data_IF_723749938336
#
_entry.id   IF_723749938336
#
_cell.length_a   1.000
_cell.length_b   1.000
_cell.length_c   1.000
_cell.angle_alpha   90.00
_cell.angle_beta   90.00
_cell.angle_gamma   90.00
#
_symmetry.space_group_name_H-M   'P 1'
#
loop_
_entity.id
_entity.type
_entity.pdbx_description
1 polymer ?
#
# COMPACT_ATOMS: atom_id res chain seq x y z
N UNK A 1 -3.98 15.77 17.67
CA UNK A 1 -4.91 15.71 16.28
C UNK A 1 -5.46 16.93 15.73
N UNK A 2 -5.51 17.95 15.29
CA UNK A 2 -5.94 18.80 14.53
C UNK A 2 -7.33 17.80 13.67
N UNK A 3 -8.17 18.45 13.47
CA UNK A 3 -9.28 18.57 12.48
C UNK A 3 -10.08 19.28 11.93
N UNK A 4 -10.01 19.78 10.04
CA UNK A 4 -10.73 20.74 9.52
C UNK A 4 -11.13 20.29 8.31
N UNK A 5 -11.99 21.13 7.90
CA UNK A 5 -12.90 20.58 6.28
C UNK A 5 -12.83 21.84 5.90
N UNK A 6 -12.09 20.84 4.62
CA UNK A 6 -11.41 21.86 3.44
C UNK A 6 -12.86 21.98 2.18
N UNK A 7 -13.12 23.38 2.26
CA UNK A 7 -14.36 23.25 0.71
C UNK A 7 -14.24 22.69 -0.77
N UNK A 8 -12.59 22.65 -1.36
CA UNK A 8 -12.14 22.62 -2.52
C UNK A 8 -10.58 21.59 -2.20
N UNK A 9 -10.11 21.31 -3.06
CA UNK A 9 -9.09 20.70 -3.40
C UNK A 9 -8.02 21.72 -3.13
N UNK A 10 -7.92 23.10 -3.44
CA UNK A 10 -7.01 23.74 -3.02
C UNK A 10 -6.67 24.67 -1.64
N UNK A 11 -8.19 24.23 -0.90
CA UNK A 11 -8.21 24.78 0.38
C UNK A 11 -7.50 23.47 1.20
N UNK A 12 -7.77 22.22 0.48
CA UNK A 12 -7.16 20.84 1.25
C UNK A 12 -5.33 21.13 1.30
N UNK A 13 -4.81 21.47 -0.04
CA UNK A 13 -3.48 21.78 -0.54
C UNK A 13 -2.93 22.50 0.71
N UNK A 14 -3.29 24.05 0.87
CA UNK A 14 -3.39 24.89 1.54
C UNK A 14 -3.15 24.49 2.97
N UNK A 15 -4.46 23.76 3.70
CA UNK A 15 -4.47 23.32 5.03
C UNK A 15 -3.23 22.44 5.36
N UNK A 16 -3.05 21.34 4.45
CA UNK A 16 -1.80 19.90 4.46
C UNK A 16 -0.82 21.11 4.62
N UNK A 17 -0.32 22.08 3.68
CA UNK A 17 1.27 22.86 3.77
C UNK A 17 1.06 23.82 4.89
N UNK A 18 0.15 24.16 5.79
CA UNK A 18 0.30 24.96 6.87
C UNK A 18 0.42 24.36 7.52
N UNK A 19 -0.07 22.90 8.11
CA UNK A 19 0.48 21.78 9.30
C UNK A 19 1.81 21.28 8.95
N UNK A 20 2.29 21.07 7.58
CA UNK A 20 3.70 20.67 7.36
C UNK A 20 4.51 21.44 7.77
N UNK A 21 4.22 23.17 7.81
CA UNK A 21 4.79 24.44 7.95
C UNK A 21 4.71 24.34 9.44
N UNK A 22 3.92 23.90 10.52
CA UNK A 22 3.69 24.15 11.60
C UNK A 22 4.97 22.75 12.01
N UNK A 23 5.06 21.59 11.64
CA UNK A 23 5.58 20.68 11.94
C UNK A 23 5.19 19.59 12.08
N UNK A 24 4.09 19.12 11.33
CA UNK A 24 3.40 17.87 11.64
C UNK A 24 4.02 16.93 10.69
N UNK A 25 3.91 15.59 11.25
CA UNK A 25 4.63 14.85 10.44
C UNK A 25 3.76 13.91 9.76
N UNK A 26 3.00 13.87 10.64
CA UNK A 26 1.66 12.84 9.79
C UNK A 26 0.70 13.59 9.38
N UNK A 27 -0.21 13.18 8.29
CA UNK A 27 -1.35 14.25 7.94
C UNK A 27 -2.37 13.46 6.81
N UNK A 28 -3.25 13.48 7.21
CA UNK A 28 -4.69 12.86 6.17
C UNK A 28 -5.16 13.52 5.20
N UNK A 29 -5.56 13.52 4.20
CA UNK A 29 -6.57 13.87 3.13
C UNK A 29 -7.97 12.47 3.10
N UNK A 30 -9.37 13.31 3.77
CA UNK A 30 -9.92 12.52 3.14
C UNK A 30 -11.03 12.71 2.15
N UNK A 31 -11.04 12.08 1.54
CA UNK A 31 -12.05 13.00 0.35
C UNK A 31 -13.36 11.93 -0.81
N UNK A 32 -13.88 12.46 -1.65
CA UNK A 32 -14.96 11.21 -2.11
C UNK A 32 -13.89 11.03 -3.44
N UNK A 33 -15.16 9.82 -3.89
CA UNK A 33 -14.36 9.38 -5.32
C UNK A 33 -14.12 9.80 -6.27
N UNK A 34 -14.86 11.23 -6.09
CA UNK A 34 -14.92 12.41 -7.67
C UNK A 34 -13.77 13.44 -7.43
N UNK A 35 -13.48 13.41 -6.30
CA UNK A 35 -12.35 14.46 -6.09
C UNK A 35 -10.84 13.87 -7.00
N UNK A 36 -10.40 14.81 -7.16
CA UNK A 36 -8.75 14.22 -7.64
C UNK A 36 -7.64 14.98 -6.77
N UNK A 37 -7.43 14.12 -5.77
CA UNK A 37 -6.48 15.27 -4.47
C UNK A 37 -4.95 15.24 -5.13
N UNK A 38 -4.78 14.41 -6.40
CA UNK A 38 -3.25 14.35 -7.31
C UNK A 38 -2.68 15.79 -6.90
N UNK A 39 -3.04 16.72 -7.02
CA UNK A 39 -2.53 18.05 -7.11
C UNK A 39 -2.24 18.41 -5.90
N UNK A 40 -3.13 18.27 -4.47
CA UNK A 40 -2.93 18.81 -3.27
C UNK A 40 -1.34 17.88 -2.68
N UNK A 41 -1.74 16.63 -2.96
CA UNK A 41 -0.68 15.33 -2.67
C UNK A 41 1.34 15.77 -2.84
N UNK A 42 0.71 16.27 -4.61
CA UNK A 42 2.55 16.47 -5.06
C UNK A 42 2.60 18.04 -4.21
N UNK A 43 1.74 18.85 -4.21
CA UNK A 43 2.30 20.06 -3.48
C UNK A 43 3.11 19.75 -2.46
N UNK A 44 1.96 18.64 -1.53
CA UNK A 44 2.50 18.41 -0.55
C UNK A 44 3.93 17.87 -0.28
N UNK A 45 4.17 17.06 -1.08
CA UNK A 45 5.52 16.47 -1.49
C UNK A 45 6.49 17.67 -1.95
N UNK A 46 5.99 18.16 -2.99
CA UNK A 46 7.06 19.49 -3.23
C UNK A 46 7.64 20.20 -2.51
N UNK A 47 6.94 20.96 -0.84
CA UNK A 47 6.84 21.57 0.35
C UNK A 47 8.27 20.74 0.67
N UNK A 48 7.98 19.05 1.51
CA UNK A 48 9.08 18.52 1.67
C UNK A 48 10.32 18.63 1.36
N UNK A 49 10.36 18.56 -0.15
CA UNK A 49 11.63 18.47 -0.95
C UNK A 49 12.05 19.81 -0.32
N UNK A 50 11.22 20.85 -0.95
CA UNK A 50 12.22 22.14 -0.20
C UNK A 50 12.42 22.42 1.07
N UNK A 51 11.64 21.76 2.45
CA UNK A 51 12.20 21.58 3.38
C UNK A 51 13.40 20.72 3.31
N UNK A 52 13.91 20.18 2.14
CA UNK A 52 15.48 19.28 2.76
C UNK A 52 15.11 17.96 2.37
N UNK A 53 13.90 17.48 3.03
CA UNK A 53 13.73 16.00 2.58
C UNK A 53 13.69 14.99 1.81
N UNK A 54 13.93 13.37 2.32
CA UNK A 54 14.25 12.81 1.11
C UNK A 54 12.31 12.45 0.86
N UNK A 55 11.62 12.44 -0.35
CA UNK A 55 10.24 12.17 -0.51
C UNK A 55 10.20 10.95 -1.95
N UNK A 56 9.23 10.11 -1.59
CA UNK A 56 8.03 8.82 -2.30
C UNK A 56 6.23 9.30 -2.04
N UNK A 57 6.52 9.89 -3.48
CA UNK A 57 4.86 9.42 -3.58
C UNK A 57 4.92 7.86 -3.50
N UNK A 58 3.88 7.34 -3.37
CA UNK A 58 3.87 6.02 -3.34
C UNK A 58 2.04 6.15 -3.82
N UNK A 59 2.16 5.08 -4.97
CA UNK A 59 0.40 5.05 -5.67
C UNK A 59 -0.01 3.75 -4.95
N UNK A 60 -1.13 3.29 -5.44
CA UNK A 60 -1.69 1.92 -4.95
C UNK A 60 -1.44 0.72 -5.72
N UNK A 61 -1.54 1.33 -7.63
CA UNK A 61 -1.04 0.68 -8.64
C UNK A 61 -0.40 1.56 -9.37
N UNK A 62 0.69 0.44 -10.66
CA UNK A 62 1.14 1.27 -11.81
C UNK A 62 0.38 2.46 -12.68
N UNK A 63 -0.95 2.33 -13.00
CA UNK A 63 -1.93 2.93 -13.46
C UNK A 63 -2.12 4.71 -12.63
N UNK A 64 -2.13 4.27 -11.26
CA UNK A 64 -1.79 5.97 -10.39
C UNK A 64 -0.64 6.44 -10.86
N UNK A 65 0.60 5.68 -10.36
CA UNK A 65 1.64 6.20 -10.31
C UNK A 65 2.49 6.84 -11.90
N UNK A 66 1.73 6.29 -12.69
CA UNK A 66 2.26 6.62 -14.29
C UNK A 66 1.02 8.23 -14.39
N UNK A 67 -0.17 7.89 -13.68
CA UNK A 67 -0.57 9.31 -13.88
C UNK A 67 0.19 10.38 -12.69
N UNK A 68 0.41 10.06 -11.55
CA UNK A 68 1.29 10.97 -11.17
C UNK A 68 2.63 10.99 -11.37
N UNK A 69 3.21 10.34 -12.65
CA UNK A 69 4.23 10.83 -12.71
C UNK A 69 4.39 11.35 -14.11
N UNK A 70 3.00 11.77 -14.75
CA UNK A 70 2.34 12.31 -15.76
C UNK A 70 2.04 14.13 -15.24
N UNK A 71 1.68 14.37 -14.20
CA UNK A 71 1.86 15.49 -13.39
C UNK A 71 3.00 15.82 -12.87
N UNK A 72 3.86 15.27 -12.47
CA UNK A 72 5.21 15.82 -11.98
C UNK A 72 5.96 15.96 -13.04
N UNK A 73 5.77 15.36 -14.19
CA UNK A 73 6.68 15.71 -15.16
C UNK A 73 7.50 17.08 -15.76
N UNK A 74 6.82 18.43 -15.25
CA UNK A 74 7.34 19.39 -15.73
C UNK A 74 7.94 20.04 -14.16
N UNK A 75 7.64 19.52 -12.78
CA UNK A 75 7.95 19.92 -11.69
C UNK A 75 9.28 20.00 -11.44
N UNK A 76 10.46 21.49 -11.57
CA UNK A 76 11.72 21.69 -10.95
C UNK A 76 12.22 21.00 -9.64
N UNK A 77 11.52 19.70 -8.86
CA UNK A 77 11.97 19.32 -7.76
C UNK A 77 11.72 18.06 -7.58
N UNK A 78 10.58 17.68 -8.02
CA UNK A 78 9.88 15.96 -8.19
C UNK A 78 10.28 15.73 -9.31
N UNK A 79 11.01 14.64 -9.07
CA UNK A 79 11.33 13.67 -10.74
C UNK A 79 10.25 12.57 -10.96
N UNK A 80 10.24 12.04 -11.91
CA UNK A 80 9.19 10.68 -12.36
C UNK A 80 9.35 9.39 -11.12
N UNK A 81 11.27 9.69 -10.97
CA UNK A 81 11.39 8.58 -10.22
C UNK A 81 11.01 8.62 -8.66
N UNK A 82 10.11 9.98 -8.36
CA UNK A 82 10.03 9.97 -6.93
C UNK A 82 9.05 9.31 -6.61
N UNK A 83 7.80 9.00 -7.87
CA UNK A 83 6.56 8.45 -7.44
C UNK A 83 7.02 6.93 -8.41
N UNK A 84 6.11 6.08 -7.19
CA UNK A 84 6.41 4.74 -7.49
C UNK A 84 4.40 4.08 -7.11
N UNK A 85 4.58 3.00 -7.81
CA UNK A 85 3.39 1.77 -6.96
C UNK A 85 3.84 1.86 -6.13
N UNK A 86 3.26 1.19 -4.73
CA UNK A 86 3.47 0.37 -3.83
C UNK A 86 4.01 -1.09 -3.82
N UNK A 87 3.71 -1.76 -5.16
CA UNK A 87 4.27 -2.81 -5.62
C UNK A 87 5.97 -2.66 -6.13
N UNK A 88 5.76 -1.35 -6.78
CA UNK A 88 7.27 -1.11 -7.13
C UNK A 88 8.37 -0.52 -6.56
N UNK A 89 7.61 0.14 -5.34
CA UNK A 89 8.83 0.37 -4.00
C UNK A 89 9.18 -0.89 -3.24
N UNK A 90 8.25 -1.83 -2.94
CA UNK A 90 8.46 -2.92 -2.23
C UNK A 90 9.70 -4.30 -3.31
N UNK A 91 9.40 -4.03 -4.62
CA UNK A 91 10.27 -4.61 -5.68
C UNK A 91 11.85 -4.15 -5.34
N UNK A 92 11.57 -2.54 -5.15
CA UNK A 92 13.14 -2.17 -5.34
C UNK A 92 13.74 -2.43 -3.87
N UNK A 93 13.21 -2.50 -2.85
CA UNK A 93 13.29 -2.99 -1.65
C UNK A 93 14.00 -4.22 -1.53
N UNK A 94 13.11 -5.39 -2.44
CA UNK A 94 13.62 -6.72 -1.96
C UNK A 94 14.76 -6.61 -3.61
N UNK A 95 15.52 -5.95 -4.09
CA UNK A 95 16.17 -5.96 -5.04
C UNK A 95 17.62 -5.70 -4.40
N UNK A 96 17.33 -4.78 -3.24
CA UNK A 96 18.45 -5.19 -2.28
C UNK A 96 19.23 -6.23 -1.92
N UNK A 97 20.67 -6.22 -1.67
CA UNK A 97 21.47 -7.48 -1.81
C UNK A 97 21.29 -8.00 -0.25
N UNK A 98 21.16 -6.87 0.89
CA UNK A 98 21.06 -7.47 1.96
C UNK A 98 20.02 -8.16 2.29
N UNK A 99 18.71 -7.61 1.92
CA UNK A 99 17.20 -7.88 2.16
C UNK A 99 16.71 -9.32 1.38
N UNK A 100 17.45 -9.06 0.32
CA UNK A 100 17.39 -10.23 -0.87
C UNK A 100 17.85 -11.59 -0.01
N UNK A 101 19.16 -11.47 0.36
CA UNK A 101 19.79 -12.83 0.78
C UNK A 101 18.90 -12.95 2.20
N UNK A 102 18.11 -11.93 3.22
CA UNK A 102 17.29 -11.96 3.87
C UNK A 102 16.10 -12.96 3.55
N UNK A 103 15.39 -12.50 2.29
CA UNK A 103 14.06 -13.21 2.59
C UNK A 103 14.66 -14.38 2.05
N UNK A 104 15.78 -14.90 0.96
CA UNK A 104 16.33 -16.53 0.04
C UNK A 104 15.22 -16.03 -1.23
N UNK A 105 14.29 -15.26 -2.10
CA UNK A 105 14.03 -15.48 -3.10
C UNK A 105 14.23 -14.00 -3.91
N UNK A 106 14.22 -13.98 -5.09
CA UNK A 106 14.41 -12.88 -6.04
C UNK A 106 13.37 -12.38 -6.15
N UNK A 107 13.46 -10.58 -6.56
CA UNK A 107 12.54 -9.57 -6.53
C UNK A 107 11.92 -9.97 -7.69
N UNK A 108 11.46 -10.70 -8.03
CA UNK A 108 10.38 -11.45 -9.63
C UNK A 108 9.04 -11.58 -8.76
N UNK A 109 7.93 -11.40 -9.48
CA UNK A 109 7.13 -11.70 -9.03
C UNK A 109 6.59 -12.72 -10.06
N UNK A 110 5.62 -13.65 -9.84
CA UNK A 110 4.97 -14.27 -10.58
C UNK A 110 4.22 -13.43 -11.78
N UNK A 111 3.83 -14.08 -13.10
CA UNK A 111 2.80 -13.41 -13.85
C UNK A 111 1.74 -14.57 -13.98
N UNK A 112 0.79 -13.97 -14.85
CA UNK A 112 -0.70 -14.65 -14.97
C UNK A 112 -0.72 -16.26 -15.36
N UNK A 113 0.69 -17.01 -16.35
CA UNK A 113 0.39 -17.82 -16.99
C UNK A 113 1.68 -18.62 -15.87
N UNK A 114 2.47 -17.86 -15.18
CA UNK A 114 3.17 -18.83 -14.17
C UNK A 114 2.55 -19.16 -12.64
N UNK A 115 1.81 -17.98 -12.11
CA UNK A 115 0.48 -18.57 -11.32
C UNK A 115 -0.47 -19.78 -12.11
N UNK A 116 -0.79 -19.55 -13.09
CA UNK A 116 -1.79 -20.78 -13.57
C UNK A 116 -0.91 -22.35 -13.78
N UNK A 117 0.42 -22.51 -13.56
CA UNK A 117 1.47 -23.60 -14.13
C UNK A 117 1.81 -23.84 -12.08
N UNK A 118 1.75 -22.72 -11.61
CA UNK A 118 1.74 -22.88 -9.72
C UNK A 118 0.62 -23.62 -9.50
N UNK A 119 -0.58 -23.18 -9.93
CA UNK A 119 -1.67 -24.09 -9.66
C UNK A 119 -1.97 -25.60 -10.11
N UNK A 120 -0.79 -25.88 -11.36
CA UNK A 120 -0.92 -27.29 -11.83
C UNK A 120 -0.32 -27.94 -10.43
N UNK A 121 1.07 -27.01 -10.26
CA UNK A 121 1.64 -28.21 -9.43
C UNK A 121 1.00 -28.10 -7.99
N UNK A 122 0.35 -27.24 -7.57
CA UNK A 122 -0.27 -27.69 -6.32
C UNK A 122 -1.44 -28.69 -5.98
N UNK A 123 -2.37 -29.00 -7.29
CA UNK A 123 -2.61 -29.95 -7.20
C UNK A 123 -1.85 -30.98 -6.98
N UNK A 124 -0.91 -31.42 -6.65
CA UNK A 124 -0.19 -32.75 -6.35
C UNK A 124 -0.86 -32.72 -5.16
N UNK A 125 -1.25 -31.88 -4.19
CA UNK A 125 -1.87 -31.95 -2.85
C UNK A 125 -2.82 -32.95 -2.63
N UNK A 126 -3.46 -33.59 -3.77
CA UNK A 126 -5.05 -34.03 -3.75
C UNK A 126 -6.23 -33.61 -3.76
N UNK A 127 -6.07 -32.18 -3.70
CA UNK A 127 -7.36 -31.69 -3.35
C UNK A 127 -8.46 -31.51 -4.65
N UNK A 128 -9.34 -31.16 -4.67
CA UNK A 128 -10.56 -30.88 -5.82
C UNK A 128 -10.38 -29.66 -5.83
N UNK A 129 -10.05 -29.22 -7.39
CA UNK A 129 -9.59 -28.24 -7.63
C UNK A 129 -10.76 -26.97 -7.49
N UNK A 130 -11.90 -27.03 -6.75
CA UNK A 130 -12.72 -25.67 -6.19
C UNK A 130 -12.28 -25.78 -5.16
N UNK A 131 -12.09 -26.58 -3.97
CA UNK A 131 -11.18 -26.44 -2.86
C UNK A 131 -9.88 -25.95 -2.79
N UNK A 132 -9.26 -26.29 -3.42
CA UNK A 132 -8.21 -25.60 -3.76
C UNK A 132 -7.88 -24.02 -3.97
N UNK A 133 -8.93 -23.71 -4.80
CA UNK A 133 -9.16 -22.65 -5.36
C UNK A 133 -9.65 -21.36 -4.15
N UNK A 134 -10.10 -22.14 -3.50
CA UNK A 134 -10.65 -21.41 -2.02
C UNK A 134 -9.55 -21.30 -0.54
N UNK A 135 -8.76 -22.24 -0.89
CA UNK A 135 -8.20 -22.59 0.51
C UNK A 135 -6.55 -21.27 -0.14
N UNK A 136 -6.20 -21.96 -1.27
CA UNK A 136 -5.41 -20.25 -1.98
C UNK A 136 -5.51 -19.15 -1.90
N UNK A 137 -7.24 -18.95 -1.77
CA UNK A 137 -8.01 -17.13 -1.87
C UNK A 137 -7.62 -17.19 -0.41
N UNK A 138 -7.87 -17.60 0.88
CA UNK A 138 -7.40 -17.75 1.97
C UNK A 138 -5.76 -17.53 2.41
N UNK A 139 -4.64 -18.01 2.14
CA UNK A 139 -3.19 -18.19 2.53
C UNK A 139 -3.19 -16.51 1.30
N UNK A 140 -3.33 -16.33 0.81
CA UNK A 140 -3.09 -15.07 -0.37
C UNK A 140 -3.75 -13.89 0.68
N UNK A 141 -4.87 -13.68 0.95
CA UNK A 141 -6.05 -12.79 1.85
C UNK A 141 -5.14 -12.86 3.68
N UNK A 142 -4.72 -14.02 3.80
CA UNK A 142 -3.88 -14.26 5.12
C UNK A 142 -2.56 -13.26 5.25
N UNK A 143 -1.76 -13.52 4.05
CA UNK A 143 -0.38 -12.96 3.54
C UNK A 143 -0.79 -11.39 3.76
N UNK A 144 -1.72 -10.63 2.71
CA UNK A 144 -1.92 -9.64 2.60
C UNK A 144 -2.05 -8.85 3.86
N UNK A 145 -3.07 -9.76 4.73
CA UNK A 145 -3.40 -9.39 6.18
C UNK A 145 -2.29 -9.63 7.19
N UNK A 146 -1.04 -9.89 7.08
CA UNK A 146 -0.38 -10.50 8.03
C UNK A 146 -0.50 -11.42 8.87
N UNK A 147 -1.24 -12.14 8.64
CA UNK A 147 -2.22 -13.60 9.42
C UNK A 147 -1.07 -14.13 9.41
N UNK A 148 0.00 -14.44 8.62
CA UNK A 148 1.08 -15.67 8.26
C UNK A 148 2.31 -15.25 9.16
N UNK A 149 2.40 -14.18 10.09
CA UNK A 149 3.21 -13.59 11.08
C UNK A 149 3.22 -14.81 12.60
N UNK A 150 1.84 -14.76 12.44
CA UNK A 150 1.87 -16.53 13.90
C UNK A 150 2.21 -17.54 12.98
N UNK A 151 3.12 -17.72 13.67
CA UNK A 151 3.16 -19.39 13.13
C UNK A 151 2.03 -19.96 13.06
N UNK A 152 1.55 -20.43 13.93
CA UNK A 152 -0.15 -20.75 13.99
C UNK A 152 -1.21 -20.79 13.29
N UNK A 153 -0.55 -19.39 12.33
CA UNK A 153 -2.02 -18.89 11.70
C UNK A 153 -2.79 -20.36 10.58
N UNK A 154 -1.98 -21.42 10.34
CA UNK A 154 -2.29 -22.26 9.39
C UNK A 154 -2.82 -23.57 11.16
N UNK A 155 -4.41 -23.97 11.11
CA UNK A 155 -5.01 -24.82 11.58
C UNK A 155 -5.01 -26.27 11.27
N UNK A 156 -5.42 -26.55 10.58
CA UNK A 156 -5.47 -27.88 10.01
C UNK A 156 -4.10 -28.43 9.17
N UNK A 157 -4.22 -29.45 9.44
CA UNK A 157 -3.07 -30.64 8.41
C UNK A 157 -2.96 -29.99 7.28
N UNK A 158 -4.05 -30.13 6.53
CA UNK A 158 -4.15 -29.83 5.23
C UNK A 158 -3.89 -28.78 4.72
N UNK A 159 -4.27 -27.50 5.80
CA UNK A 159 -3.63 -26.16 5.40
C UNK A 159 -2.08 -26.22 5.42
N UNK A 160 -1.86 -26.63 6.50
CA UNK A 160 -0.05 -26.82 6.40
C UNK A 160 0.55 -27.62 5.34
N UNK A 161 0.02 -28.62 5.09
CA UNK A 161 0.62 -29.49 3.44
C UNK A 161 0.14 -28.41 2.63
N UNK A 162 -0.66 -28.21 1.90
CA UNK A 162 -0.96 -27.64 0.56
C UNK A 162 0.17 -26.36 0.57
N UNK A 163 -0.09 -24.94 1.81
CA UNK A 163 1.10 -24.39 2.49
C UNK A 163 2.75 -24.55 1.76
N UNK A 164 2.96 -25.58 2.64
CA UNK A 164 4.19 -26.26 1.97
C UNK A 164 4.11 -26.48 0.75
N UNK A 165 3.53 -26.88 -0.13
CA UNK A 165 3.77 -27.31 -1.57
C UNK A 165 3.75 -25.86 -2.19
N UNK A 166 3.31 -25.22 -1.67
CA UNK A 166 2.84 -23.62 -2.71
C UNK A 166 4.47 -23.26 -2.05
N UNK A 167 4.80 -23.21 -0.78
CA UNK A 167 6.32 -22.36 -0.33
C UNK A 167 7.22 -22.77 -1.11
N UNK A 168 7.34 -24.39 -1.59
CA UNK A 168 8.50 -25.19 -1.80
C UNK A 168 8.40 -24.73 -3.46
N UNK A 169 7.14 -24.89 -3.89
CA UNK A 169 7.13 -24.49 -5.17
C UNK A 169 7.56 -22.76 -5.49
N UNK A 170 7.51 -21.94 -4.95
CA UNK A 170 7.87 -20.69 -5.29
C UNK A 170 9.06 -20.19 -4.54
N UNK A 171 9.92 -21.05 -3.61
CA UNK A 171 11.50 -21.38 -3.13
C UNK A 171 12.24 -21.60 -4.65
N UNK A 172 11.26 -23.07 -5.28
CA UNK A 172 12.40 -23.62 -6.24
C UNK A 172 12.35 -22.95 -7.47
N UNK A 173 11.04 -21.91 -7.95
CA UNK A 173 11.50 -20.77 -9.09
C UNK A 173 11.90 -19.56 -8.37
N UNK A 174 12.53 -19.45 -7.02
CA UNK A 174 12.93 -18.56 -6.58
C UNK A 174 12.45 -17.28 -6.79
N UNK A 175 10.84 -17.05 -6.88
CA UNK A 175 10.03 -15.90 -7.09
C UNK A 175 8.41 -15.97 -6.22
N UNK A 176 7.86 -14.52 -6.74
CA UNK A 176 6.89 -14.12 -5.45
C UNK A 176 5.69 -14.23 -6.13
N UNK A 177 4.92 -14.39 -4.75
CA UNK A 177 3.34 -14.34 -5.32
C UNK A 177 3.17 -12.64 -5.26
N UNK A 178 1.89 -12.37 -6.07
CA UNK A 178 1.93 -10.60 -6.04
C UNK A 178 1.31 -9.82 -5.00
N UNK A 179 0.66 -11.16 -3.92
CA UNK A 179 -0.04 -10.94 -2.41
C UNK A 179 1.02 -10.89 -1.33
N UNK A 180 2.45 -11.30 -1.59
CA UNK A 180 3.18 -11.36 -0.64
C UNK A 180 4.46 -10.45 -1.16
N UNK A 181 4.78 -9.72 -2.25
CA UNK A 181 5.85 -8.47 -2.25
C UNK A 181 5.83 -8.01 -1.02
N UNK A 182 5.03 -7.07 -0.39
CA UNK A 182 5.21 -5.77 0.70
C UNK A 182 5.27 -6.98 1.68
N UNK A 183 5.14 -7.77 2.48
CA UNK A 183 5.07 -8.36 3.56
C UNK A 183 6.51 -8.82 3.51
N UNK A 184 6.93 -9.18 2.35
CA UNK A 184 8.66 -9.80 2.63
C UNK A 184 9.43 -8.45 2.36
N UNK A 185 8.82 -7.62 1.58
CA UNK A 185 10.00 -6.42 1.77
C UNK A 185 10.10 -6.12 3.19
N UNK A 186 9.18 -5.81 3.69
CA UNK A 186 9.22 -5.11 5.28
C UNK A 186 9.63 -6.38 6.33
N UNK A 187 9.73 -7.75 5.85
CA UNK A 187 10.31 -9.04 7.08
C UNK A 187 11.56 -8.97 6.38
N UNK A 188 12.01 -8.89 5.03
CA UNK A 188 13.26 -8.85 4.48
C UNK A 188 14.47 -7.52 5.52
N UNK A 189 13.19 -6.31 5.26
CA UNK A 189 13.99 -5.20 5.76
C UNK A 189 14.79 -5.24 7.45
N UNK A 190 13.48 -6.00 8.09
CA UNK A 190 13.73 -6.10 9.11
C UNK A 190 14.65 -7.38 10.08
N UNK A 191 14.64 -7.75 8.97
CA UNK A 191 15.47 -9.51 9.18
C UNK A 191 17.28 -8.76 8.87
N UNK A 192 17.06 -8.57 7.88
CA UNK A 192 18.53 -7.91 7.32
C UNK A 192 18.89 -6.76 8.56
N UNK A 193 18.21 -6.13 8.96
CA UNK A 193 18.91 -4.87 9.88
C UNK A 193 19.00 -3.81 9.22
N UNK A 194 18.60 -3.48 7.83
CA UNK A 194 18.49 -2.58 7.31
C UNK A 194 18.73 -0.74 8.02
N UNK A 195 19.75 -0.45 8.58
CA UNK A 195 19.21 1.34 8.84
C UNK A 195 18.60 2.20 7.83
N UNK A 196 17.18 2.22 8.48
CA UNK A 196 16.54 3.53 7.46
C UNK A 196 16.69 4.48 7.62
N UNK A 197 17.28 5.22 6.51
CA UNK A 197 17.24 6.78 6.32
C UNK A 197 15.85 7.50 6.28
N UNK A 198 16.29 8.76 6.72
CA UNK A 198 15.16 9.79 7.03
C UNK A 198 13.92 9.82 5.32
N UNK A 199 13.05 9.11 5.57
CA UNK A 199 11.97 9.73 4.34
C UNK A 199 11.01 9.74 5.02
N UNK A 200 10.33 10.80 3.91
CA UNK A 200 9.00 11.06 3.78
C UNK A 200 8.25 10.63 2.91
N UNK A 201 6.77 9.74 3.07
CA UNK A 201 6.27 9.55 2.13
C UNK A 201 4.74 10.11 1.78
N UNK A 202 4.46 9.99 0.61
CA UNK A 202 3.12 10.76 0.13
C UNK A 202 2.60 9.99 -0.20
N UNK A 203 1.28 8.92 0.00
CA UNK A 203 0.13 8.09 0.22
C UNK A 203 -0.78 8.19 -1.26
N UNK A 204 -1.24 8.13 -2.30
CA UNK A 204 -2.08 7.68 -2.89
C UNK A 204 -3.14 6.71 -2.34
N UNK A 205 -4.22 7.31 -2.34
CA UNK A 205 -5.58 5.95 -2.02
C UNK A 205 -4.93 5.05 -1.07
N UNK A 206 -4.63 5.42 0.62
CA UNK A 206 -3.69 4.39 0.98
C UNK A 206 -4.68 3.63 1.66
N UNK A 207 -6.08 3.72 1.72
CA UNK A 207 -7.27 2.31 2.06
C UNK A 207 -7.35 1.48 0.90
N UNK A 208 -6.92 1.34 -0.34
CA UNK A 208 -6.32 0.83 -1.21
C UNK A 208 -5.75 -0.56 -1.13
N UNK A 209 -4.58 0.09 -0.31
CA UNK A 209 -3.52 -0.99 0.22
C UNK A 209 -3.76 -2.14 0.85
N UNK A 210 -2.87 -3.02 0.53
CA UNK A 210 -3.17 -4.13 1.89
C UNK A 210 -2.82 -3.98 3.06
N UNK A 211 -3.20 -4.38 3.97
CA UNK A 211 -2.42 -4.70 5.33
C UNK A 211 -0.93 -4.50 5.34
N UNK A 212 -0.60 -5.63 4.15
CA UNK A 212 0.99 -5.59 4.17
C UNK A 212 1.70 -3.88 3.45
N UNK A 213 1.23 -3.71 2.52
CA UNK A 213 1.41 -2.62 1.90
C UNK A 213 1.37 -1.13 3.00
N UNK A 214 0.42 -0.99 3.52
CA UNK A 214 0.20 -0.30 4.56
C UNK A 214 1.64 -0.10 5.56
N UNK A 215 1.74 -1.29 6.11
CA UNK A 215 2.77 -1.68 6.81
C UNK A 215 4.39 -1.38 6.97
N UNK A 216 4.57 -1.74 5.62
CA UNK A 216 5.37 -1.27 4.94
C UNK A 216 5.54 0.24 4.39
N UNK A 217 4.80 0.90 4.39
CA UNK A 217 4.80 2.60 3.79
C UNK A 217 5.17 2.73 5.13
N UNK A 218 4.30 2.61 6.27
CA UNK A 218 4.22 3.11 7.71
C UNK A 218 6.13 3.11 7.97
N UNK A 219 6.34 1.71 8.26
CA UNK A 219 7.87 1.16 8.42
C UNK A 219 8.65 2.27 7.97
N UNK A 220 8.64 2.74 6.54
CA UNK A 220 9.56 3.01 5.81
C UNK A 220 9.16 4.85 6.11
N UNK A 221 8.05 5.66 6.16
CA UNK A 221 8.28 6.90 6.42
C UNK A 221 8.47 7.16 8.05
N UNK A 222 9.97 7.39 7.78
CA UNK A 222 10.55 7.86 9.13
C UNK A 222 10.65 9.16 9.23
N UNK A 223 10.61 9.78 8.20
CA UNK A 223 10.21 11.71 8.51
C UNK A 223 9.43 12.13 8.72
N UNK A 224 8.15 11.63 7.66
CA UNK A 224 6.59 12.05 7.76
C UNK A 224 6.07 11.28 6.91
N UNK A 225 4.90 11.35 6.91
CA UNK A 225 3.58 10.44 6.27
C UNK A 225 2.61 11.47 5.36
N UNK A 226 2.41 12.20 4.54
CA UNK A 226 0.93 11.92 4.12
C UNK A 226 0.02 11.44 3.26
N UNK A 227 -0.97 11.24 3.83
CA UNK A 227 -1.69 9.60 3.11
C UNK A 227 -3.15 10.14 2.77
N UNK A 228 -3.59 10.29 1.17
CA UNK A 228 -5.04 10.45 0.99
C UNK A 228 -5.92 8.60 1.09
N UNK A 229 -7.48 9.12 1.50
CA UNK A 229 -7.95 8.23 1.96
C UNK A 229 -9.49 8.30 1.20
N UNK A 230 -10.15 7.21 0.49
CA UNK A 230 -11.27 7.92 0.01
C UNK A 230 -12.98 7.21 1.46
N UNK A 231 -13.37 8.01 1.39
CA UNK A 231 -14.65 7.44 2.06
C UNK A 231 -15.16 6.69 1.75
N UNK A 232 -15.18 5.91 0.50
CA UNK A 232 -15.99 4.66 -0.13
C UNK A 232 -14.75 3.95 -0.55
N UNK A 233 -14.49 3.12 -0.13
CA UNK A 233 -13.75 1.77 -0.38
C UNK A 233 -13.76 1.46 -1.98
N UNK A 234 -12.18 1.65 -2.13
CA UNK A 234 -12.15 0.78 -3.94
C UNK A 234 -10.99 -0.43 -3.49
N UNK A 235 -10.69 -1.44 -4.53
CA UNK A 235 -9.95 -1.85 -4.28
C UNK A 235 -8.78 -1.58 -5.81
N UNK A 236 -7.70 -2.13 -6.05
CA UNK A 236 -6.62 -1.68 -7.39
C UNK A 236 -6.78 -3.25 -7.73
N UNK A 237 -6.05 -3.66 -8.69
CA UNK A 237 -5.40 -4.81 -9.44
C UNK A 237 -3.96 -5.41 -8.63
N UNK A 238 -3.60 -4.55 -8.47
CA UNK A 238 -1.95 -4.82 -7.76
C UNK A 238 -2.45 -5.08 -6.46
N UNK A 239 -3.58 -4.74 -5.85
CA UNK A 239 -3.73 -4.74 -4.28
C UNK A 239 -5.50 -5.62 -3.81
N UNK A 240 -5.02 -6.84 -4.18
CA UNK A 240 -6.66 -7.98 -4.34
C UNK A 240 -7.45 -7.36 -2.82
N UNK A 241 -6.78 -7.21 -1.97
CA UNK A 241 -7.11 -7.73 -0.68
C UNK A 241 -6.81 -6.51 0.22
N UNK A 242 -7.36 -5.05 -0.46
CA UNK A 242 -6.64 -3.61 0.67
C UNK A 242 -7.36 -4.12 1.71
N UNK A 243 -6.85 -2.99 2.55
CA UNK A 243 -7.01 -3.02 3.91
C UNK A 243 -7.97 -1.41 4.84
N UNK A 244 -8.96 -1.50 4.48
CA UNK A 244 -9.58 0.07 4.04
C UNK A 244 -10.09 0.60 5.82
N UNK A 245 -10.31 -0.48 6.54
CA UNK A 245 -9.81 0.30 8.26
C UNK A 245 -8.41 0.89 8.38
N UNK A 246 -7.27 0.56 7.71
CA UNK A 246 -6.26 0.96 7.81
C UNK A 246 -5.48 2.68 7.60
N UNK A 247 -6.70 3.35 6.63
CA UNK A 247 -6.67 4.87 6.46
C UNK A 247 -7.28 5.21 8.11
N UNK A 248 -8.09 4.52 8.16
CA UNK A 248 -9.44 5.17 9.25
C UNK A 248 -8.10 5.07 11.02
N UNK A 249 -7.14 4.27 10.69
CA UNK A 249 -6.06 3.85 11.97
C UNK A 249 -5.40 4.90 11.77
N UNK A 250 -5.38 5.12 10.63
CA UNK A 250 -4.02 6.33 10.59
C UNK A 250 -4.02 7.59 10.51
N UNK A 251 -5.40 7.88 10.45
CA UNK A 251 -5.69 9.23 10.32
C UNK A 251 -6.82 9.44 11.76
N UNK A 252 -6.81 8.45 12.68
CA UNK A 252 -6.94 8.62 14.44
C UNK A 252 -6.03 8.61 14.68
N UNK A 253 -4.64 8.58 14.35
CA UNK A 253 -3.49 8.80 14.69
C UNK A 253 -2.52 9.70 14.31
N UNK A 254 -3.21 10.86 13.06
CA UNK A 254 -2.29 11.43 11.97
C UNK A 254 -2.45 12.98 13.47
N UNK A 255 -1.60 13.83 13.53
CA UNK A 255 -1.15 15.22 13.57
C UNK A 255 -2.31 15.95 13.04
N UNK A 256 -2.76 15.92 11.50
CA UNK A 256 -3.97 16.31 11.25
C UNK A 256 -4.93 15.65 10.31
N UNK A 257 -6.19 15.64 10.33
CA UNK A 257 -7.10 15.49 9.46
C UNK A 257 -7.84 16.33 8.46
N UNK A 258 -7.50 16.24 7.02
CA UNK A 258 -8.06 17.33 6.61
C UNK A 258 -9.88 16.51 5.70
N UNK A 259 -10.66 16.89 5.64
CA UNK A 259 -11.84 16.10 5.66
C UNK A 259 -12.51 17.27 4.08
N UNK A 260 -12.33 16.70 3.00
CA UNK A 260 -13.12 17.66 2.03
C UNK A 260 -14.05 17.47 1.78
N UNK A 261 -15.20 18.54 1.90
CA UNK A 261 -16.80 18.59 1.40
C UNK A 261 -17.13 18.42 0.40
N UNK A 262 -18.21 16.96 0.85
CA UNK A 262 -19.09 16.38 -0.25
C UNK A 262 -20.19 17.78 -0.78
N UNK A 263 -19.57 18.36 -1.87
CA UNK A 263 -20.81 19.12 -2.48
C UNK A 263 -22.36 18.45 -3.13
N UNK A 264 -22.64 16.83 -2.25
CA UNK A 264 -23.70 16.66 -2.55
C UNK A 264 -24.89 16.80 -0.98
N UNK A 265 -25.73 17.60 -1.12
CA UNK A 265 -26.45 17.25 -0.10
C UNK A 265 -26.72 15.97 0.18
N UNK A 266 -27.14 16.23 1.49
CA UNK A 266 -27.81 14.75 1.85
C UNK A 266 -29.07 14.51 1.37
N UNK A 267 -29.68 13.61 0.47
CA UNK A 267 -30.50 13.35 0.26
C UNK A 267 -31.80 13.22 1.12
N UNK A 268 -32.57 13.73 1.34
CA UNK A 268 -33.44 13.48 3.11
C UNK A 268 -33.76 12.27 2.48
N UNK A 269 -33.84 11.17 3.02
CA UNK A 269 -34.91 10.17 3.12
C UNK A 269 -35.85 10.67 3.44
N UNK A 270 -37.13 10.76 2.38
CA UNK A 270 -38.67 10.90 2.54
C UNK A 270 -38.77 9.65 2.84
N UNK A 271 -39.36 9.01 4.40
CA UNK A 271 -39.85 8.14 4.55
C UNK A 271 -41.18 8.04 4.34
N UNK A 272 -41.44 7.92 3.13
CA UNK A 272 -42.88 7.31 3.14
C UNK A 272 -43.36 6.52 3.77
N UNK A 273 -44.05 6.91 4.72
CA UNK A 273 -45.17 6.15 5.59
C UNK A 273 -46.77 5.58 4.78
#
# INVERSE_FOLDING_TARGET
MCACTAASVEDAANNLLEELNSGAKCLCVEHDASDDVAPALLRAARARVEAGSNVRVVCADAVAAARFRALAADDPLLSALDVVSARELALSILGDAQVGDAVGRDARVLDENELAVLMEDVKVSGLKPGRLREMLKFFYKSISDCADDDERWLITAEEQTVHAILTENLEARRALLPCEVSSLAYRGLVKAGVEREPLTLVADDFGSLSKASQRLVRHLATDGLVAAGRTLASSSSEEPYPCFDGFRALADEADCLVTLACERPAAARESRA
#
